data_IF_352741193745
#
_entry.id   IF_352741193745
#
_cell.length_a   1.000
_cell.length_b   1.000
_cell.length_c   1.000
_cell.angle_alpha   90.00
_cell.angle_beta   90.00
_cell.angle_gamma   90.00
#
_symmetry.space_group_name_H-M   'P 1'
#
loop_
_entity.id
_entity.type
_entity.pdbx_description
1 polymer ?
#
# COMPACT_ATOMS: atom_id res chain seq x y z
N UNK A 1 67.24 43.33 6.11
CA UNK A 1 65.60 42.85 5.11
C UNK A 1 65.59 41.17 5.31
N UNK A 2 66.05 40.47 6.93
CA UNK A 2 66.23 38.82 6.86
C UNK A 2 64.53 38.28 7.35
N UNK A 3 63.81 39.06 7.22
CA UNK A 3 62.34 38.36 7.94
C UNK A 3 61.38 37.96 6.78
N UNK A 4 61.17 39.00 5.87
CA UNK A 4 60.32 38.87 4.28
C UNK A 4 60.41 37.33 3.75
N UNK A 5 62.00 36.86 3.28
CA UNK A 5 62.47 35.10 3.08
C UNK A 5 61.53 34.45 3.61
N UNK A 6 61.43 34.23 4.78
CA UNK A 6 60.78 32.95 5.59
C UNK A 6 59.24 33.01 5.75
N UNK A 7 58.66 33.76 5.46
CA UNK A 7 57.35 34.15 5.44
C UNK A 7 56.56 33.58 4.00
N UNK A 8 57.19 33.64 2.71
CA UNK A 8 56.95 32.99 1.18
C UNK A 8 57.22 31.42 0.96
N UNK A 9 57.93 30.86 1.78
CA UNK A 9 58.51 30.34 1.73
C UNK A 9 57.24 29.21 2.97
N UNK A 10 56.57 29.42 4.14
CA UNK A 10 55.30 28.82 4.54
C UNK A 10 54.23 28.68 3.45
N UNK A 11 54.23 29.55 2.90
CA UNK A 11 52.58 29.65 2.19
C UNK A 11 52.47 28.48 0.71
N UNK A 12 53.57 28.71 0.58
CA UNK A 12 54.10 27.68 -0.82
C UNK A 12 54.10 25.95 -0.26
N UNK A 13 54.52 25.53 0.76
CA UNK A 13 54.02 24.23 1.72
C UNK A 13 52.32 23.91 1.63
N UNK A 14 51.70 25.14 1.77
CA UNK A 14 50.37 24.77 2.69
C UNK A 14 49.37 24.63 1.52
N UNK A 15 50.04 25.35 0.13
CA UNK A 15 49.25 24.66 -1.45
C UNK A 15 50.40 23.86 -1.74
N UNK A 16 50.98 23.34 -1.30
CA UNK A 16 51.38 21.88 -2.06
C UNK A 16 50.95 20.25 -1.26
N UNK A 17 50.07 20.80 0.02
CA UNK A 17 49.31 19.32 0.55
C UNK A 17 48.10 19.17 0.22
N UNK A 18 47.64 20.03 -0.32
CA UNK A 18 46.43 19.94 -1.45
C UNK A 18 46.08 19.39 -2.48
N UNK A 19 47.38 19.10 -3.23
CA UNK A 19 47.39 18.43 -4.49
C UNK A 19 48.05 16.89 -4.92
N UNK A 20 47.72 16.22 -3.49
CA UNK A 20 48.38 14.54 -3.27
C UNK A 20 47.00 14.16 -2.13
N UNK A 21 45.74 14.51 -2.63
CA UNK A 21 45.01 13.46 -2.38
C UNK A 21 44.88 12.48 -4.01
N UNK A 22 45.30 11.51 -3.56
CA UNK A 22 45.07 10.40 -4.83
C UNK A 22 44.41 10.04 -5.05
N UNK A 23 43.76 9.86 -6.29
CA UNK A 23 42.67 9.24 -7.48
C UNK A 23 43.47 7.33 -6.39
N UNK A 24 42.46 7.25 -5.23
CA UNK A 24 42.20 6.06 -4.81
C UNK A 24 41.75 5.49 -6.14
N UNK A 25 41.97 4.49 -7.13
CA UNK A 25 40.73 3.96 -7.90
C UNK A 25 39.66 2.78 -6.85
N UNK A 26 38.06 3.84 -6.87
CA UNK A 26 37.39 3.32 -6.33
C UNK A 26 37.66 1.29 -6.74
N UNK A 27 37.49 0.51 -6.18
CA UNK A 27 37.34 -1.00 -6.38
C UNK A 27 35.88 -0.44 -7.33
N UNK A 28 36.18 -1.36 -8.49
CA UNK A 28 34.58 -1.32 -9.20
C UNK A 28 34.47 -2.67 -8.16
N UNK A 29 33.73 -2.37 -7.06
CA UNK A 29 33.05 -2.97 -6.09
C UNK A 29 31.46 -2.61 -7.02
N UNK A 30 31.24 -3.14 -8.35
CA UNK A 30 29.72 -3.45 -8.73
C UNK A 30 29.29 -4.19 -7.80
N UNK A 31 28.40 -3.61 -7.21
CA UNK A 31 27.31 -3.53 -5.95
C UNK A 31 26.37 -4.63 -6.94
N UNK A 32 26.56 -6.01 -6.82
CA UNK A 32 26.20 -7.07 -7.83
C UNK A 32 25.01 -6.94 -7.79
N UNK A 33 24.38 -6.17 -9.25
CA UNK A 33 23.22 -5.19 -9.14
C UNK A 33 21.79 -6.05 -9.19
N UNK A 34 21.51 -5.76 -7.78
CA UNK A 34 20.55 -6.24 -6.84
C UNK A 34 19.32 -6.16 -7.57
N UNK A 35 19.17 -7.83 -7.94
CA UNK A 35 18.10 -8.18 -9.18
C UNK A 35 17.32 -7.52 -8.39
N UNK A 36 16.17 -6.45 -9.60
CA UNK A 36 15.19 -5.68 -9.19
C UNK A 36 14.41 -6.54 -8.50
N UNK A 37 13.24 -6.14 -7.64
CA UNK A 37 12.82 -7.19 -6.50
C UNK A 37 11.92 -7.62 -7.36
N UNK A 38 11.52 -8.73 -7.34
CA UNK A 38 10.56 -9.43 -8.15
C UNK A 38 8.91 -8.60 -7.55
N UNK A 39 7.95 -8.79 -8.65
CA UNK A 39 7.07 -9.01 -7.99
C UNK A 39 6.45 -9.41 -6.98
N UNK A 40 5.40 -8.74 -5.88
CA UNK A 40 5.19 -8.93 -4.49
C UNK A 40 3.70 -9.51 -4.71
N UNK A 41 3.57 -10.40 -4.35
CA UNK A 41 2.02 -11.43 -4.76
C UNK A 41 2.31 -12.31 -3.54
N UNK A 42 0.63 -11.48 -2.80
CA UNK A 42 0.00 -12.42 -1.74
C UNK A 42 -0.60 -13.64 -2.15
N UNK A 43 -1.13 -15.13 -2.12
CA UNK A 43 -2.12 -15.61 -2.72
C UNK A 43 -3.63 -15.31 -1.74
N UNK A 44 -4.08 -14.19 -1.60
CA UNK A 44 -5.47 -14.25 -1.28
C UNK A 44 -6.15 -14.50 -2.01
N UNK A 45 -7.13 -15.75 -1.35
CA UNK A 45 -8.14 -16.23 -2.05
C UNK A 45 -8.98 -15.12 -2.45
N UNK A 46 -10.14 -14.75 -3.44
CA UNK A 46 -10.83 -14.17 -3.96
C UNK A 46 -12.18 -14.13 -3.34
N UNK A 47 -12.98 -13.19 -2.80
CA UNK A 47 -14.51 -14.02 -2.45
C UNK A 47 -15.38 -12.68 -3.30
N UNK A 48 -16.49 -13.51 -3.75
CA UNK A 48 -17.64 -12.65 -4.26
C UNK A 48 -18.49 -12.71 -3.07
N UNK A 49 -18.79 -11.32 -2.64
CA UNK A 49 -19.81 -10.12 -2.02
C UNK A 49 -21.01 -10.77 -2.18
N UNK A 50 -21.45 -11.24 -0.65
CA UNK A 50 -23.04 -12.23 -0.94
C UNK A 50 -24.29 -11.02 -1.13
N UNK A 51 -23.93 -9.64 -0.62
CA UNK A 51 -24.94 -8.44 -1.11
C UNK A 51 -24.29 -7.90 -1.61
N UNK A 52 -24.59 -7.38 -2.50
CA UNK A 52 -24.28 -6.20 -3.78
C UNK A 52 -23.74 -4.62 -2.93
N UNK A 53 -24.06 -4.33 -1.45
CA UNK A 53 -23.67 -3.39 -0.23
C UNK A 53 -22.52 -3.74 0.87
N UNK A 54 -22.53 -5.43 1.06
CA UNK A 54 -21.49 -5.70 1.21
C UNK A 54 -19.75 -5.92 0.84
N UNK A 55 -19.39 -5.50 0.24
CA UNK A 55 -17.86 -5.56 -0.74
C UNK A 55 -16.62 -4.89 0.66
N UNK A 56 -16.88 -3.81 2.23
CA UNK A 56 -16.59 -4.07 3.03
C UNK A 56 -16.60 -5.54 3.95
N UNK A 57 -17.09 -5.92 4.43
CA UNK A 57 -17.51 -7.78 4.46
C UNK A 57 -16.59 -8.36 3.80
N UNK A 58 -16.95 -8.36 2.77
CA UNK A 58 -16.20 -9.55 1.99
C UNK A 58 -14.71 -9.20 2.06
N UNK A 59 -13.99 -7.97 1.63
CA UNK A 59 -12.71 -7.59 1.65
C UNK A 59 -12.34 -7.79 3.13
N UNK A 60 -12.63 -7.85 4.55
CA UNK A 60 -12.43 -7.74 5.36
C UNK A 60 -12.32 -9.75 5.66
N UNK A 61 -13.38 -10.36 5.40
CA UNK A 61 -13.36 -11.77 5.26
C UNK A 61 -11.73 -12.12 4.57
N UNK A 62 -11.63 -11.52 3.17
CA UNK A 62 -10.18 -12.10 2.94
C UNK A 62 -9.31 -11.70 3.24
N UNK A 63 -9.33 -10.53 3.85
CA UNK A 63 -7.78 -10.16 4.56
C UNK A 63 -7.54 -10.87 6.07
N UNK A 64 -8.80 -10.82 6.42
CA UNK A 64 -8.97 -12.33 7.67
C UNK A 64 -8.21 -13.50 7.45
N UNK A 65 -9.05 -14.31 6.84
CA UNK A 65 -8.99 -15.69 6.51
C UNK A 65 -7.49 -15.42 5.92
N UNK A 66 -7.23 -15.27 4.97
CA UNK A 66 -5.30 -14.83 5.13
C UNK A 66 -4.38 -14.78 5.73
N UNK A 67 -4.99 -14.15 6.99
CA UNK A 67 -4.00 -13.63 8.21
C UNK A 67 -4.17 -14.93 9.46
N UNK A 68 -5.43 -15.34 9.16
CA UNK A 68 -5.85 -16.37 10.26
C UNK A 68 -6.66 -17.71 9.92
N UNK A 69 -5.87 -18.48 8.72
CA UNK A 69 -6.40 -19.71 7.91
C UNK A 69 -7.20 -20.76 8.89
N UNK A 70 -6.40 -20.80 10.30
CA UNK A 70 -7.06 -22.18 10.99
C UNK A 70 -8.47 -21.84 11.93
N UNK A 71 -8.73 -20.53 12.07
CA UNK A 71 -9.95 -20.19 12.71
C UNK A 71 -10.90 -19.30 11.05
N UNK A 72 -10.95 -19.35 9.52
CA UNK A 72 -11.78 -18.94 8.69
C UNK A 72 -13.19 -18.09 9.44
N UNK A 73 -13.29 -17.27 8.93
CA UNK A 73 -14.71 -16.64 8.98
C UNK A 73 -15.52 -16.65 7.49
N UNK A 74 -17.07 -16.52 7.52
CA UNK A 74 -17.68 -16.40 6.73
C UNK A 74 -18.42 -15.45 6.45
N UNK A 75 -18.28 -14.40 5.65
CA UNK A 75 -18.78 -13.07 4.80
C UNK A 75 -20.19 -13.38 5.65
N UNK A 76 -20.88 -14.09 5.84
CA UNK A 76 -22.97 -14.09 6.24
C UNK A 76 -22.56 -13.86 7.65
N UNK A 77 -21.85 -14.98 8.70
CA UNK A 77 -21.60 -14.19 9.74
C UNK A 77 -21.16 -12.95 10.34
N UNK A 78 -20.28 -12.60 9.64
CA UNK A 78 -19.22 -11.03 9.52
C UNK A 78 -20.42 -10.24 8.88
N UNK A 79 -21.55 -10.22 8.03
CA UNK A 79 -22.99 -9.87 7.94
C UNK A 79 -23.48 -9.35 9.03
N UNK A 80 -23.94 -10.45 9.57
CA UNK A 80 -24.82 -11.00 10.55
C UNK A 80 -24.97 -9.59 11.51
N UNK A 81 -23.49 -10.04 11.91
CA UNK A 81 -23.03 -9.71 13.28
C UNK A 81 -22.80 -7.73 12.64
N UNK A 82 -22.23 -7.62 11.33
CA UNK A 82 -21.91 -6.05 11.37
C UNK A 82 -23.47 -5.05 11.51
N UNK A 83 -24.43 -5.92 10.74
CA UNK A 83 -26.18 -5.25 10.56
C UNK A 83 -26.66 -5.31 12.27
N UNK A 84 -26.39 -6.25 12.75
CA UNK A 84 -26.75 -6.27 14.75
C UNK A 84 -25.49 -5.35 15.20
N UNK A 85 -24.99 -4.69 14.75
CA UNK A 85 -24.50 -4.01 15.59
C UNK A 85 -24.24 -2.54 15.25
N UNK A 86 -24.96 -2.54 13.69
CA UNK A 86 -25.15 -1.10 13.42
C UNK A 86 -24.21 -0.47 12.52
N UNK A 87 -23.12 -1.57 12.48
CA UNK A 87 -21.51 -0.84 11.54
C UNK A 87 -22.01 -0.98 10.03
N UNK A 88 -23.31 -2.00 9.63
CA UNK A 88 -23.87 -2.52 8.09
C UNK A 88 -25.25 -2.21 8.46
N UNK A 89 -25.21 -1.32 7.09
CA UNK A 89 -26.91 -0.99 6.60
C UNK A 89 -26.87 -1.08 4.88
N UNK A 90 -28.13 -2.33 4.57
CA UNK A 90 -27.83 -2.80 3.12
C UNK A 90 -29.02 -1.36 2.80
N UNK A 91 -29.41 0.02 3.09
CA UNK A 91 -30.60 0.56 2.78
C UNK A 91 -30.03 1.80 2.46
N UNK A 92 -29.30 2.39 3.37
CA UNK A 92 -28.50 3.63 2.59
C UNK A 92 -26.79 4.19 2.81
N UNK A 93 -26.13 4.88 2.31
CA UNK A 93 -24.91 5.22 2.61
C UNK A 93 -24.41 5.37 3.38
N UNK A 94 -22.61 5.88 3.77
CA UNK A 94 -22.30 4.19 3.63
C UNK A 94 -22.87 3.19 3.88
N UNK A 95 -22.81 2.21 3.48
CA UNK A 95 -23.49 0.93 3.52
C UNK A 95 -22.38 0.16 4.38
N UNK A 96 -21.21 0.55 4.48
CA UNK A 96 -19.73 0.59 5.47
C UNK A 96 -19.39 1.26 5.79
N UNK A 97 -18.64 2.09 6.84
CA UNK A 97 -17.76 3.24 6.62
C UNK A 97 -16.47 2.57 6.85
N UNK A 98 -15.32 3.50 6.89
CA UNK A 98 -14.21 3.05 6.91
C UNK A 98 -13.89 2.59 8.53
N UNK A 99 -14.39 4.05 9.15
CA UNK A 99 -14.36 3.37 10.79
C UNK A 99 -15.48 2.17 11.09
N UNK A 100 -16.46 2.18 10.73
CA UNK A 100 -16.99 0.97 10.69
C UNK A 100 -16.57 -0.35 10.30
N UNK A 101 -15.60 -0.56 9.64
CA UNK A 101 -14.69 -1.74 8.92
C UNK A 101 -13.66 -1.85 10.27
N UNK A 102 -12.83 -0.61 10.96
CA UNK A 102 -12.14 -1.02 11.82
C UNK A 102 -12.83 -1.67 13.42
N UNK A 103 -13.96 -0.96 13.55
CA UNK A 103 -14.97 -1.54 14.65
C UNK A 103 -15.44 -2.74 14.45
N UNK A 104 -15.78 -2.94 13.28
CA UNK A 104 -16.06 -4.58 12.89
C UNK A 104 -14.85 -5.66 13.00
N UNK A 105 -13.66 -5.44 12.51
CA UNK A 105 -12.69 -6.10 12.46
C UNK A 105 -11.92 -6.02 14.29
N UNK A 106 -12.36 -5.48 15.03
CA UNK A 106 -11.80 -5.80 16.11
C UNK A 106 -12.53 -6.50 17.16
N UNK A 107 -13.88 -6.94 16.89
CA UNK A 107 -14.28 -7.93 17.13
C UNK A 107 -13.66 -9.16 17.14
N UNK A 108 -12.54 -9.63 15.93
CA UNK A 108 -12.63 -10.72 15.55
C UNK A 108 -10.64 -10.78 15.87
N UNK A 109 -9.89 -9.58 15.89
CA UNK A 109 -8.52 -9.66 15.94
C UNK A 109 -8.30 -8.50 16.78
N UNK A 110 -7.04 -8.50 17.66
CA UNK A 110 -6.69 -7.29 18.10
C UNK A 110 -4.99 -6.73 16.60
N UNK A 111 -5.01 -7.30 16.37
CA UNK A 111 -4.10 -7.26 14.87
C UNK A 111 -4.35 -6.23 13.76
N UNK A 112 -5.30 -5.14 13.81
CA UNK A 112 -6.20 -4.20 13.30
C UNK A 112 -4.98 -3.33 13.27
N UNK A 113 -4.48 -3.29 12.12
CA UNK A 113 -4.10 -1.28 11.98
C UNK A 113 -4.71 -0.87 10.65
N UNK A 114 -5.29 0.60 10.64
CA UNK A 114 -5.52 1.13 9.73
C UNK A 114 -4.95 2.46 9.93
N UNK A 115 -4.96 3.69 9.19
CA UNK A 115 -4.69 4.84 9.25
C UNK A 115 -4.94 5.25 7.41
N UNK A 116 -4.37 6.76 6.86
CA UNK A 116 -4.28 7.42 6.30
C UNK A 116 -3.71 7.77 5.33
N UNK A 117 -3.48 7.70 4.08
CA UNK A 117 -2.43 8.40 2.94
C UNK A 117 -2.68 9.83 2.04
N UNK A 118 -1.75 10.86 1.98
CA UNK A 118 -2.40 12.06 1.83
C UNK A 118 -1.52 11.95 0.16
N UNK A 119 -0.33 11.83 -0.05
CA UNK A 119 0.53 11.54 -0.78
C UNK A 119 0.66 10.38 -1.52
N UNK A 120 0.59 10.55 -3.09
CA UNK A 120 0.92 9.01 -4.02
C UNK A 120 1.97 8.02 -3.64
N UNK A 121 3.66 8.97 -3.35
CA UNK A 121 4.49 8.43 -2.14
C UNK A 121 4.29 7.51 -1.45
N UNK A 122 3.22 8.13 -0.27
CA UNK A 122 3.39 7.62 0.77
C UNK A 122 2.62 6.14 0.88
N UNK A 123 1.54 6.36 0.03
CA UNK A 123 0.27 5.32 -0.44
C UNK A 123 1.27 4.43 -0.98
N UNK A 124 2.15 4.15 -2.04
CA UNK A 124 3.10 3.49 -2.69
C UNK A 124 4.25 2.66 -1.49
N UNK A 125 4.61 3.44 -0.87
CA UNK A 125 5.45 2.85 0.33
C UNK A 125 4.67 2.33 1.41
N UNK A 126 3.60 2.32 1.70
CA UNK A 126 3.07 1.86 2.80
C UNK A 126 2.50 0.39 1.77
N UNK A 127 2.24 0.65 0.67
CA UNK A 127 1.58 -0.77 -0.07
C UNK A 127 2.94 -1.63 0.37
N UNK A 128 4.19 -1.18 -0.38
CA UNK A 128 5.59 -2.09 -0.46
C UNK A 128 5.68 -2.16 0.73
N UNK A 129 5.78 -2.26 2.26
CA UNK A 129 6.09 -1.74 3.27
C UNK A 129 4.81 -3.73 4.01
N UNK A 130 3.44 -3.13 3.61
CA UNK A 130 2.86 -4.06 3.92
C UNK A 130 3.00 -5.22 2.91
N UNK A 131 3.01 -5.24 1.95
CA UNK A 131 2.99 -6.70 1.30
C UNK A 131 4.27 -6.81 1.35
N UNK A 132 5.32 -6.83 1.73
CA UNK A 132 6.35 -6.98 1.88
C UNK A 132 6.19 -8.20 3.26
N UNK A 133 5.47 -7.59 4.91
CA UNK A 133 5.05 -8.28 5.69
C UNK A 133 4.23 -9.27 5.65
N UNK A 134 3.59 -9.64 4.35
CA UNK A 134 2.39 -10.55 4.42
C UNK A 134 1.37 -10.22 4.68
N UNK A 135 1.23 -9.01 4.26
CA UNK A 135 -0.15 -7.98 5.29
C UNK A 135 -0.49 -7.68 3.88
N UNK A 136 -1.99 -8.03 3.25
CA UNK A 136 -2.79 -7.32 1.99
C UNK A 136 -3.49 -6.30 2.94
N UNK A 137 -4.00 -5.18 2.23
CA UNK A 137 -4.19 -4.22 2.54
C UNK A 137 -5.87 -3.73 1.54
N UNK A 138 -6.81 -3.42 2.52
CA UNK A 138 -8.10 -2.95 2.17
C UNK A 138 -7.66 -1.77 2.29
N UNK A 139 -8.11 -1.26 0.93
CA UNK A 139 -8.43 -0.06 0.61
C UNK A 139 -9.94 0.83 0.26
N UNK A 140 -10.42 1.68 -0.14
CA UNK A 140 -11.74 2.17 -0.30
C UNK A 140 -11.49 2.95 -1.68
N UNK A 141 -12.00 2.52 -2.82
CA UNK A 141 -11.52 2.81 -3.80
C UNK A 141 -13.01 3.68 -4.77
N UNK A 142 -12.89 3.86 -5.95
CA UNK A 142 -13.95 3.77 -6.98
C UNK A 142 -14.59 2.47 -7.61
N UNK A 143 -15.71 2.20 -7.76
CA UNK A 143 -16.45 1.04 -7.74
C UNK A 143 -15.67 0.46 -9.75
N UNK A 144 -15.90 1.80 -10.26
CA UNK A 144 -14.94 1.98 -11.38
C UNK A 144 -13.80 2.85 -11.93
N UNK A 145 -12.65 2.30 -12.08
CA UNK A 145 -11.32 3.08 -12.28
C UNK A 145 -11.54 4.06 -13.09
N UNK A 146 -11.76 3.95 -13.95
CA UNK A 146 -12.22 4.78 -15.20
C UNK A 146 -13.23 5.64 -15.34
N UNK A 147 -14.60 5.34 -14.18
CA UNK A 147 -15.42 6.57 -14.11
C UNK A 147 -15.48 7.10 -12.76
N UNK A 148 -14.56 8.39 -13.09
CA UNK A 148 -14.66 9.00 -12.03
C UNK A 148 -15.98 9.02 -11.31
N UNK A 149 -15.99 9.12 -9.72
CA UNK A 149 -16.95 9.53 -8.77
C UNK A 149 -17.95 8.71 -9.26
N UNK A 150 -17.45 7.32 -9.27
CA UNK A 150 -18.35 6.15 -9.17
C UNK A 150 -18.56 5.71 -7.86
N UNK A 151 -19.22 5.01 -7.51
CA UNK A 151 -19.52 4.47 -5.99
C UNK A 151 -18.58 4.09 -5.58
N UNK A 152 -18.13 4.67 -4.29
CA UNK A 152 -17.31 3.96 -2.81
C UNK A 152 -16.84 2.48 -3.00
N UNK A 153 -15.92 1.88 -2.59
CA UNK A 153 -15.91 0.20 -3.36
C UNK A 153 -14.57 -0.54 -2.31
N UNK A 154 -14.94 -1.05 -1.53
CA UNK A 154 -13.51 -1.79 -0.84
C UNK A 154 -13.02 -3.12 -1.54
N UNK A 155 -11.66 -2.80 -1.78
CA UNK A 155 -10.86 -4.37 -2.26
C UNK A 155 -9.60 -4.31 -1.27
N UNK A 156 -9.65 -5.39 -1.95
CA UNK A 156 -8.27 -5.86 -1.51
C UNK A 156 -6.42 -6.03 -2.15
N UNK A 157 -5.98 -5.23 -2.01
CA UNK A 157 -4.55 -4.92 -2.95
C UNK A 157 -3.42 -6.62 -2.03
N UNK A 158 -3.52 -7.45 -3.14
CA UNK A 158 -2.63 -8.41 -2.79
C UNK A 158 -1.43 -8.69 -3.47
N UNK A 159 -0.64 -6.94 -4.17
CA UNK A 159 0.84 -7.48 -4.80
C UNK A 159 0.71 -6.02 -5.64
N UNK A 160 2.24 -5.82 -6.07
CA UNK A 160 2.76 -4.89 -6.32
C UNK A 160 3.31 -5.10 -7.48
N UNK A 161 3.54 -4.95 -8.83
CA UNK A 161 4.44 -4.97 -9.71
C UNK A 161 5.10 -3.92 -10.83
N UNK A 162 6.15 -4.35 -11.56
CA UNK A 162 6.68 -3.00 -12.51
C UNK A 162 6.12 -3.21 -13.60
N UNK A 163 5.55 -1.95 -14.30
CA UNK A 163 4.80 -2.27 -15.67
C UNK A 163 6.38 -3.27 -16.28
N UNK A 164 5.86 -3.97 -17.18
CA UNK A 164 6.73 -4.67 -17.99
C UNK A 164 7.73 -4.00 -19.16
N UNK A 165 7.21 -3.11 -19.39
CA UNK A 165 7.28 -2.13 -20.92
C UNK A 165 8.10 -0.22 -20.46
N UNK A 166 7.36 -0.01 -19.35
CA UNK A 166 7.75 1.11 -18.55
C UNK A 166 8.43 1.16 -17.43
N UNK A 167 9.84 2.19 -16.92
CA UNK A 167 9.92 2.30 -16.15
C UNK A 167 9.04 3.28 -15.33
N UNK A 168 9.47 3.04 -14.34
CA UNK A 168 9.19 4.16 -12.97
C UNK A 168 7.51 3.70 -13.02
N UNK A 169 6.81 3.22 -13.80
CA UNK A 169 5.26 2.71 -13.43
C UNK A 169 5.15 1.14 -12.71
N UNK A 170 4.06 1.56 -11.42
CA UNK A 170 3.77 0.19 -10.89
C UNK A 170 2.57 0.00 -11.10
N UNK A 171 2.36 -1.50 -11.22
CA UNK A 171 0.90 -1.82 -11.32
C UNK A 171 0.72 -2.70 -9.68
N UNK A 172 -0.59 -2.15 -9.28
CA UNK A 172 -1.83 -3.00 -8.41
C UNK A 172 -2.46 -4.09 -8.66
N UNK A 173 -2.05 -5.10 -8.16
CA UNK A 173 -2.88 -6.32 -8.13
C UNK A 173 -4.04 -6.32 -6.81
N UNK A 174 -4.87 -6.48 -6.97
CA UNK A 174 -6.40 -6.43 -6.06
C UNK A 174 -7.11 -7.63 -6.17
N UNK A 175 -7.95 -7.77 -5.12
CA UNK A 175 -9.06 -8.86 -5.24
C UNK A 175 -10.00 -7.92 -5.29
N UNK A 176 -11.49 -7.72 -6.36
CA UNK A 176 -12.37 -7.34 -6.10
C UNK A 176 -13.50 -8.27 -6.13
N UNK A 177 -14.27 -8.19 -4.35
CA UNK A 177 -15.65 -8.84 -4.21
C UNK A 177 -16.50 -8.66 -5.23
N UNK A 178 -16.55 -7.45 -6.04
CA UNK A 178 -17.61 -7.35 -6.77
C UNK A 178 -17.77 -8.25 -8.04
N UNK A 179 -16.50 -8.46 -8.74
CA UNK A 179 -16.39 -10.12 -9.63
C UNK A 179 -15.33 -11.09 -8.94
N UNK A 180 -15.00 -10.97 -7.58
CA UNK A 180 -14.38 -12.25 -6.99
C UNK A 180 -13.16 -12.86 -8.30
N UNK A 181 -12.95 -11.61 -8.51
CA UNK A 181 -11.47 -11.87 -9.44
C UNK A 181 -10.38 -11.02 -8.73
N UNK A 182 -9.33 -11.51 -9.33
CA UNK A 182 -8.23 -10.92 -8.92
C UNK A 182 -7.88 -9.93 -10.24
N UNK A 183 -7.80 -8.61 -10.07
CA UNK A 183 -7.59 -7.70 -10.80
C UNK A 183 -6.23 -6.75 -11.11
N UNK A 184 -6.29 -5.94 -11.95
CA UNK A 184 -4.98 -5.27 -12.06
C UNK A 184 -4.95 -3.76 -12.20
N UNK A 185 -4.11 -2.76 -12.00
CA UNK A 185 -4.70 -1.52 -12.44
C UNK A 185 -3.25 -0.71 -11.97
N UNK A 186 -3.38 0.16 -13.33
CA UNK A 186 -1.91 1.09 -12.91
C UNK A 186 -2.08 2.09 -11.35
N UNK A 187 -0.84 2.37 -10.86
CA UNK A 187 -0.33 3.05 -9.99
C UNK A 187 -1.24 4.55 -10.08
N UNK A 188 -0.28 4.89 -11.13
CA UNK A 188 -0.37 6.58 -11.46
C UNK A 188 -1.39 6.88 -12.63
N UNK A 189 -1.81 8.09 -12.66
CA UNK A 189 -2.55 8.35 -14.26
C UNK A 189 -3.73 8.11 -14.21
N UNK A 190 -4.59 8.36 -15.06
CA UNK A 190 -6.30 8.75 -15.35
C UNK A 190 -6.34 7.23 -15.26
N UNK A 191 -7.63 6.55 -14.12
CA UNK A 191 -7.81 5.48 -14.17
C UNK A 191 -6.65 4.59 -13.34
N UNK A 192 -5.72 5.37 -13.01
CA UNK A 192 -4.82 4.40 -11.77
C UNK A 192 -5.48 4.55 -10.48
N UNK A 193 -5.26 3.47 -9.64
CA UNK A 193 -5.88 3.40 -8.19
C UNK A 193 -5.30 4.26 -7.14
N UNK A 194 -4.24 4.85 -7.53
CA UNK A 194 -4.49 6.56 -6.39
C UNK A 194 -5.22 7.22 -6.57
N UNK A 195 -5.64 7.61 -7.72
CA UNK A 195 -6.64 8.61 -7.96
C UNK A 195 -8.16 8.43 -7.38
N UNK A 196 -8.28 6.75 -7.59
CA UNK A 196 -10.06 6.82 -6.59
C UNK A 196 -9.42 6.31 -5.49
N UNK A 197 -7.96 5.83 -4.74
CA UNK A 197 -8.07 6.13 -3.66
C UNK A 197 -8.05 6.91 -2.77
N UNK A 198 -7.26 8.39 -3.69
CA UNK A 198 -7.31 9.55 -2.69
C UNK A 198 -8.81 10.00 -2.78
N UNK A 199 -9.48 9.98 -3.69
CA UNK A 199 -11.06 10.56 -4.10
C UNK A 199 -11.82 9.66 -3.96
N UNK A 200 -12.47 8.96 -3.36
CA UNK A 200 -13.45 7.71 -3.77
C UNK A 200 -14.87 8.10 -3.35
N UNK A 201 -15.04 9.39 -2.76
CA UNK A 201 -16.40 10.23 -2.80
C UNK A 201 -17.06 9.49 -0.87
N UNK A 202 -16.26 8.44 -0.81
CA UNK A 202 -16.97 8.12 0.81
C UNK A 202 -16.45 9.13 1.87
N UNK A 203 -17.01 9.27 3.15
CA UNK A 203 -16.56 9.94 3.98
C UNK A 203 -15.69 9.43 4.95
N UNK A 204 -14.63 9.89 4.54
CA UNK A 204 -13.25 9.12 5.71
C UNK A 204 -13.12 7.85 5.04
N UNK A 205 -13.15 7.58 3.35
CA UNK A 205 -12.60 6.94 2.29
C UNK A 205 -11.42 7.18 1.69
N UNK A 206 -11.30 8.61 1.54
CA UNK A 206 -10.03 8.69 0.59
C UNK A 206 -8.69 8.65 1.21
N UNK A 207 -8.03 7.92 0.87
CA UNK A 207 -6.52 7.13 1.18
C UNK A 207 -6.44 6.77 2.49
N UNK A 208 -7.71 5.96 2.71
CA UNK A 208 -8.33 5.08 4.14
C UNK A 208 -7.36 3.87 3.61
N UNK A 209 -6.48 2.74 4.57
CA UNK A 209 -6.60 1.61 4.76
C UNK A 209 -6.60 0.96 5.72
N UNK A 210 -6.65 -0.38 5.72
CA UNK A 210 -6.56 -1.72 6.62
C UNK A 210 -6.42 -2.32 6.49
N UNK A 211 -5.08 -3.12 7.32
CA UNK A 211 -4.59 -4.32 7.24
C UNK A 211 -5.21 -5.30 8.20
N UNK A 212 -4.89 -6.48 8.23
CA UNK A 212 -5.11 -7.31 9.40
C UNK A 212 -3.74 -8.63 9.86
N UNK A 213 -2.65 -8.13 10.45
CA UNK A 213 -1.22 -9.10 10.51
C UNK A 213 -2.00 -10.46 11.17
N UNK A 214 -1.26 -11.15 11.07
CA UNK A 214 -1.30 -12.57 11.49
C UNK A 214 -0.69 -12.93 12.96
N UNK A 215 -1.58 -13.16 13.39
CA UNK A 215 -0.69 -13.53 15.13
C UNK A 215 0.53 -13.59 15.46
N UNK A 216 1.01 -13.04 16.23
CA UNK A 216 2.90 -13.55 16.74
C UNK A 216 2.80 -14.29 17.36
#
# INVERSE_FOLDING_TARGET
MRHFRRLTVLILLCLGSFLNLGLVPFPDDEIPARKPPGPILLPVEPLQQKKITSCGQASFVMAYNYAHPDTPLMELDVIAFAMQMGYYVDDRRPYTSPANMVLMAEKYTKNVHAGRVVLPEEGLALLFEKLRNDEPVIIDIWTYLDIPYSDAHFVVVTGISKHPQKEGIYIIHYNDPLTARSETARWDGKGGIWEAWRDNGDLGGSGWWMTISSPQ
#
